data_IF_732845026999
#
_entry.id   IF_732845026999
#
_cell.length_a   1.000
_cell.length_b   1.000
_cell.length_c   1.000
_cell.angle_alpha   90.00
_cell.angle_beta   90.00
_cell.angle_gamma   90.00
#
_symmetry.space_group_name_H-M   'P 1'
#
loop_
_entity.id
_entity.type
_entity.pdbx_description
1 polymer ?
#
# COMPACT_ATOMS: atom_id res chain seq x y z
N UNK A 1 -29.09 20.63 -6.17
CA UNK A 1 -29.06 19.69 -7.61
C UNK A 1 -29.69 20.59 -8.74
N UNK A 2 -30.29 21.83 -8.73
CA UNK A 2 -31.31 22.74 -10.03
C UNK A 2 -29.96 23.53 -10.23
N UNK A 3 -29.15 23.76 -8.88
CA UNK A 3 -27.92 24.71 -9.54
C UNK A 3 -26.74 24.13 -10.24
N UNK A 4 -26.47 22.81 -9.98
CA UNK A 4 -25.47 22.26 -10.85
C UNK A 4 -26.28 22.10 -12.40
N UNK A 5 -27.40 21.69 -12.08
CA UNK A 5 -28.36 21.87 -13.64
C UNK A 5 -28.00 23.24 -14.48
N UNK A 6 -28.36 23.84 -13.86
CA UNK A 6 -28.06 25.44 -14.65
C UNK A 6 -27.55 26.15 -15.23
N UNK A 7 -26.29 25.46 -14.37
CA UNK A 7 -24.47 25.64 -14.70
C UNK A 7 -24.10 24.63 -15.80
N UNK A 8 -24.43 23.71 -16.24
CA UNK A 8 -24.41 22.99 -17.20
C UNK A 8 -25.25 23.48 -18.43
N UNK A 9 -26.64 24.00 -18.54
CA UNK A 9 -26.79 24.19 -19.09
C UNK A 9 -26.69 25.20 -20.03
N UNK A 10 -26.36 26.24 -18.68
CA UNK A 10 -25.49 27.95 -19.48
C UNK A 10 -24.14 27.54 -20.23
N UNK A 11 -23.74 26.59 -19.64
CA UNK A 11 -22.29 26.03 -19.99
C UNK A 11 -22.35 25.73 -21.59
N UNK A 12 -23.61 24.72 -21.86
CA UNK A 12 -23.91 24.47 -23.17
C UNK A 12 -24.42 25.21 -23.95
N UNK A 13 -25.06 26.06 -23.62
CA UNK A 13 -25.69 27.17 -24.67
C UNK A 13 -24.47 28.36 -24.86
N UNK A 14 -23.09 28.48 -23.77
CA UNK A 14 -22.29 29.14 -24.17
C UNK A 14 -21.08 28.57 -25.13
N UNK A 15 -21.23 27.28 -25.72
CA UNK A 15 -20.16 26.29 -26.26
C UNK A 15 -20.73 26.59 -27.43
N UNK A 16 -22.57 26.29 -27.82
CA UNK A 16 -23.25 26.36 -28.44
C UNK A 16 -23.19 27.89 -29.33
N UNK A 17 -23.37 28.40 -28.74
CA UNK A 17 -22.91 29.62 -29.62
C UNK A 17 -22.04 30.93 -29.55
N UNK A 18 -21.07 30.67 -28.98
CA UNK A 18 -19.56 30.94 -29.02
C UNK A 18 -19.04 29.93 -29.03
N UNK A 19 -18.48 28.91 -29.98
CA UNK A 19 -17.65 28.13 -30.14
C UNK A 19 -16.56 28.29 -30.01
N UNK A 20 -15.79 29.80 -31.01
CA UNK A 20 -14.06 30.05 -31.10
C UNK A 20 -13.77 30.50 -29.62
N UNK A 21 -14.53 30.72 -28.70
CA UNK A 21 -14.21 31.29 -27.26
C UNK A 21 -14.32 30.45 -26.61
N UNK A 22 -15.49 29.44 -25.94
CA UNK A 22 -15.70 28.48 -24.75
C UNK A 22 -15.01 27.01 -25.24
N UNK A 23 -14.57 26.87 -26.63
CA UNK A 23 -14.51 25.60 -26.92
C UNK A 23 -12.48 25.79 -26.37
N UNK A 24 -12.00 26.73 -26.82
CA UNK A 24 -10.34 26.59 -26.32
C UNK A 24 -10.21 27.05 -24.64
N UNK A 25 -11.08 27.51 -24.00
CA UNK A 25 -11.16 27.62 -22.71
C UNK A 25 -11.33 26.48 -21.98
N UNK A 26 -12.19 25.43 -22.69
CA UNK A 26 -12.58 24.15 -22.24
C UNK A 26 -11.24 23.21 -22.32
N UNK A 27 -10.83 23.27 -23.67
CA UNK A 27 -9.68 22.12 -23.44
C UNK A 27 -9.09 22.48 -22.98
N UNK A 28 -8.13 24.23 -23.03
CA UNK A 28 -7.27 24.31 -21.59
C UNK A 28 -7.74 23.63 -20.56
N UNK A 29 -8.89 23.65 -19.82
CA UNK A 29 -9.30 23.59 -18.35
C UNK A 29 -9.43 21.55 -18.31
N UNK A 30 -9.59 20.63 -19.51
CA UNK A 30 -9.84 19.67 -19.83
C UNK A 30 -7.78 19.41 -19.74
N UNK A 31 -7.46 19.87 -20.19
CA UNK A 31 -5.90 19.59 -20.58
C UNK A 31 -5.52 19.71 -19.16
N UNK A 32 -5.65 20.58 -18.25
CA UNK A 32 -5.13 20.91 -17.36
C UNK A 32 -5.29 20.12 -16.39
N UNK A 33 -6.54 19.46 -16.20
CA UNK A 33 -7.18 18.34 -15.52
C UNK A 33 -6.59 16.36 -16.16
N UNK A 34 -5.87 16.61 -17.15
CA UNK A 34 -5.59 15.54 -17.59
C UNK A 34 -3.94 15.82 -17.59
N UNK A 35 -3.62 16.43 -17.57
CA UNK A 35 -1.83 16.92 -16.59
C UNK A 35 -1.70 16.34 -15.04
N UNK A 36 -2.66 16.35 -14.26
CA UNK A 36 -3.28 16.56 -13.15
C UNK A 36 -3.14 14.98 -13.07
N UNK A 37 -4.11 14.50 -13.19
CA UNK A 37 -4.10 12.81 -13.74
C UNK A 37 -3.13 11.96 -14.01
N UNK A 38 -2.81 12.73 -14.75
CA UNK A 38 -0.99 11.63 -15.16
C UNK A 38 0.08 11.95 -14.49
N UNK A 39 -0.22 13.04 -13.87
CA UNK A 39 0.60 13.54 -12.50
C UNK A 39 1.13 12.42 -11.48
N UNK A 40 -0.80 12.21 -10.69
CA UNK A 40 -0.77 11.36 -9.89
C UNK A 40 -0.80 9.77 -9.93
N UNK A 41 -1.35 9.50 -11.63
CA UNK A 41 -1.05 8.49 -12.27
C UNK A 41 0.67 7.85 -11.96
N UNK A 42 1.71 8.39 -12.34
CA UNK A 42 2.48 8.63 -12.33
C UNK A 42 3.33 8.30 -10.79
N UNK A 43 3.17 9.62 -10.28
CA UNK A 43 3.55 8.90 -9.07
C UNK A 43 3.32 7.70 -8.19
N UNK A 44 1.58 7.68 -8.50
CA UNK A 44 1.63 6.29 -7.50
C UNK A 44 2.28 5.15 -8.18
N UNK A 45 2.16 5.14 -9.33
CA UNK A 45 3.62 4.07 -10.32
C UNK A 45 4.44 3.91 -9.62
N UNK A 46 5.08 5.11 -9.27
CA UNK A 46 6.42 4.73 -8.54
C UNK A 46 6.69 4.18 -7.48
N UNK A 47 5.58 5.08 -6.44
CA UNK A 47 5.61 4.16 -5.45
C UNK A 47 5.02 2.78 -5.43
N UNK A 48 4.47 2.11 -6.01
CA UNK A 48 4.15 0.78 -6.56
C UNK A 48 5.35 0.09 -6.58
N UNK A 49 6.07 0.24 -7.97
CA UNK A 49 7.38 -0.40 -7.73
C UNK A 49 8.25 -0.49 -7.47
N UNK A 50 8.50 0.49 -6.06
CA UNK A 50 9.54 1.05 -5.18
C UNK A 50 8.98 -0.07 -4.23
N UNK A 51 7.84 -0.20 -3.95
CA UNK A 51 7.27 -1.35 -3.06
C UNK A 51 7.71 -2.79 -3.48
N UNK A 52 7.02 -2.87 -4.57
CA UNK A 52 7.46 -4.32 -5.02
C UNK A 52 8.97 -4.60 -5.28
N UNK A 53 9.52 -4.08 -5.18
CA UNK A 53 11.19 -4.52 -4.84
C UNK A 53 11.63 -4.53 -3.58
N UNK A 54 10.69 -4.68 -1.98
CA UNK A 54 11.02 -4.79 -1.34
C UNK A 54 10.64 -6.52 -1.04
N UNK A 55 11.48 -7.17 -0.55
CA UNK A 55 10.93 -8.43 -0.45
C UNK A 55 11.04 -8.35 1.09
N UNK A 56 9.61 -8.70 1.71
CA UNK A 56 9.50 -9.08 3.33
C UNK A 56 8.58 -10.77 3.30
N UNK A 57 9.55 -11.09 4.09
CA UNK A 57 9.21 -12.97 4.24
C UNK A 57 9.15 -13.15 5.50
N UNK A 58 7.65 -13.48 6.23
CA UNK A 58 7.09 -13.57 7.51
C UNK A 58 7.30 -14.88 7.32
N UNK A 59 7.51 -15.87 8.41
CA UNK A 59 7.63 -17.33 8.54
C UNK A 59 7.64 -17.52 10.30
N UNK A 60 7.10 -19.03 10.08
CA UNK A 60 6.85 -19.14 11.75
C UNK A 60 8.40 -20.03 12.51
N UNK A 61 9.09 -19.45 13.53
CA UNK A 61 10.50 -19.83 13.58
C UNK A 61 10.95 -20.07 14.84
N UNK A 62 10.12 -20.94 15.33
CA UNK A 62 10.24 -20.60 17.35
C UNK A 62 11.50 -21.20 17.34
N UNK A 63 12.70 -21.99 16.91
CA UNK A 63 13.76 -22.40 16.77
C UNK A 63 14.68 -21.85 16.82
N UNK A 64 14.42 -20.45 16.00
CA UNK A 64 15.48 -19.30 15.55
C UNK A 64 14.71 -17.78 16.64
N UNK A 65 13.36 -17.63 16.69
CA UNK A 65 12.92 -16.46 17.70
C UNK A 65 12.73 -17.12 18.93
N UNK A 66 12.64 -16.02 19.73
CA UNK A 66 11.91 -16.10 21.05
C UNK A 66 11.22 -16.65 21.47
N UNK A 67 10.30 -16.76 22.50
CA UNK A 67 8.79 -17.72 22.71
C UNK A 67 7.82 -16.87 22.55
N UNK A 68 7.99 -15.72 23.10
CA UNK A 68 7.49 -14.53 23.22
C UNK A 68 7.58 -13.80 21.60
N UNK A 69 7.87 -14.21 21.05
CA UNK A 69 8.25 -13.63 19.23
C UNK A 69 8.40 -14.39 18.39
N UNK A 70 7.88 -15.65 17.75
CA UNK A 70 8.07 -17.22 17.64
C UNK A 70 8.14 -16.59 15.91
N UNK A 71 7.85 -15.39 15.70
CA UNK A 71 7.28 -14.89 14.21
C UNK A 71 8.57 -14.24 13.26
N UNK A 72 9.60 -14.84 12.66
CA UNK A 72 10.70 -14.54 12.15
C UNK A 72 10.22 -13.66 10.98
N UNK A 73 10.92 -12.46 10.42
CA UNK A 73 10.67 -11.47 9.54
C UNK A 73 11.63 -11.08 8.83
N UNK A 74 11.95 -11.24 8.07
CA UNK A 74 13.19 -10.84 6.76
C UNK A 74 12.48 -10.09 5.76
N UNK A 75 13.28 -8.64 6.03
CA UNK A 75 12.96 -7.58 5.03
C UNK A 75 14.57 -7.85 3.94
N UNK A 76 14.64 -7.11 2.86
CA UNK A 76 15.42 -7.01 2.11
C UNK A 76 14.87 -5.74 0.83
N UNK A 77 15.50 -4.72 1.10
CA UNK A 77 15.05 -3.52 0.05
C UNK A 77 15.79 -3.29 -0.77
N UNK A 78 15.59 -4.30 -1.97
CA UNK A 78 15.59 -4.33 -3.76
C UNK A 78 15.83 -2.69 -3.97
N UNK A 79 15.30 -1.37 -3.35
CA UNK A 79 15.21 -0.58 -4.22
C UNK A 79 16.73 0.06 -4.28
N UNK A 80 17.15 0.57 -4.89
CA UNK A 80 18.39 1.75 -4.96
C UNK A 80 18.27 3.22 -4.19
N UNK A 81 17.23 3.44 -3.86
CA UNK A 81 16.95 4.27 -2.81
C UNK A 81 16.98 3.80 -1.14
N UNK A 82 17.31 4.35 -0.27
CA UNK A 82 16.56 4.00 1.17
C UNK A 82 15.46 3.73 1.41
N UNK A 83 14.87 2.93 2.29
CA UNK A 83 13.31 2.94 2.68
C UNK A 83 13.55 3.84 4.05
N UNK A 84 12.40 4.58 4.54
CA UNK A 84 12.51 5.19 5.53
C UNK A 84 11.88 5.05 6.69
N UNK A 85 10.37 4.77 6.28
CA UNK A 85 9.10 3.76 7.17
C UNK A 85 8.73 2.78 6.37
N UNK A 86 8.22 1.94 6.90
CA UNK A 86 7.57 0.70 6.50
C UNK A 86 6.65 0.25 8.08
N UNK A 87 5.76 0.23 7.20
CA UNK A 87 4.50 -0.23 7.80
C UNK A 87 3.68 -1.74 7.35
N UNK A 88 3.11 -2.32 7.90
CA UNK A 88 2.56 -3.63 7.49
C UNK A 88 1.65 -4.27 8.16
N UNK A 89 0.59 -5.34 7.71
CA UNK A 89 -0.35 -5.86 8.61
C UNK A 89 0.04 -7.82 8.45
N UNK A 90 0.30 -8.45 9.49
CA UNK A 90 0.76 -9.41 9.27
C UNK A 90 -0.80 -10.67 9.07
N UNK A 91 -1.22 -11.42 7.89
CA UNK A 91 -1.67 -11.71 7.56
C UNK A 91 -1.55 -13.72 7.74
N UNK A 92 -2.24 -14.74 8.66
CA UNK A 92 -2.21 -15.74 8.46
C UNK A 92 -3.35 -16.65 7.41
N UNK A 93 -2.70 -17.63 6.22
CA UNK A 93 -3.36 -18.40 5.68
C UNK A 93 -3.50 -20.00 5.86
N UNK A 94 -4.18 -20.55 6.19
CA UNK A 94 -4.38 -21.90 5.71
C UNK A 94 -3.54 -22.33 4.20
N UNK A 95 -3.27 -23.31 4.13
CA UNK A 95 -2.02 -23.92 2.48
C UNK A 95 -3.04 -23.90 1.77
N UNK A 96 -3.48 -23.24 0.66
CA UNK A 96 -4.08 -23.25 -0.63
C UNK A 96 -5.44 -22.52 -0.02
N UNK A 97 -5.37 -22.03 1.37
CA UNK A 97 -6.63 -21.21 1.22
C UNK A 97 -6.22 -19.24 1.24
N UNK A 98 -7.20 -18.46 1.13
CA UNK A 98 -7.61 -17.38 0.81
C UNK A 98 -8.09 -17.06 2.20
N UNK A 99 -8.89 -17.33 2.72
CA UNK A 99 -9.31 -16.72 4.12
C UNK A 99 -7.90 -16.28 5.35
N UNK A 100 -7.99 -14.92 5.69
CA UNK A 100 -7.24 -14.54 6.88
C UNK A 100 -7.43 -14.68 7.69
N UNK A 101 -6.84 -15.96 8.37
CA UNK A 101 -6.89 -16.32 9.99
C UNK A 101 -6.64 -15.63 10.96
N UNK A 102 -5.57 -14.42 10.68
CA UNK A 102 -5.17 -13.63 11.62
C UNK A 102 -6.36 -12.88 11.97
N UNK A 103 -6.34 -12.56 13.16
CA UNK A 103 -8.03 -11.89 13.60
C UNK A 103 -7.46 -10.34 14.15
N UNK A 104 -8.51 -9.46 13.35
CA UNK A 104 -8.34 -8.39 12.97
C UNK A 104 -8.83 -7.34 13.85
N UNK A 105 -8.26 -7.66 14.99
CA UNK A 105 -8.72 -6.62 16.50
C UNK A 105 -8.85 -5.50 16.23
N UNK A 106 -9.24 -4.55 16.76
CA UNK A 106 -8.92 -2.91 16.91
C UNK A 106 -7.58 -2.68 17.67
N UNK A 107 -7.03 -3.82 18.71
CA UNK A 107 -5.98 -4.00 19.26
C UNK A 107 -4.73 -4.70 18.75
N UNK A 108 -4.81 -4.76 16.96
CA UNK A 108 -3.99 -5.96 16.26
C UNK A 108 -2.48 -4.82 16.04
N UNK A 109 -1.63 -5.15 16.92
CA UNK A 109 0.07 -5.09 16.41
C UNK A 109 0.29 -4.52 15.56
N UNK A 110 0.44 -2.69 15.08
CA UNK A 110 1.57 -2.47 14.32
C UNK A 110 2.16 -3.08 13.79
N UNK A 111 2.78 -3.64 13.62
CA UNK A 111 3.96 -4.44 12.83
C UNK A 111 4.67 -3.14 12.23
N UNK A 112 6.57 -2.59 13.03
CA UNK A 112 7.01 -1.45 11.98
C UNK A 112 8.26 -2.27 11.66
N UNK A 113 8.57 -1.36 10.51
CA UNK A 113 10.02 -1.85 9.59
C UNK A 113 11.29 -1.45 11.06
N UNK A 114 12.43 -1.71 10.74
CA UNK A 114 13.83 -0.97 11.35
C UNK A 114 13.99 0.46 11.17
N UNK A 115 13.51 1.02 10.83
CA UNK A 115 13.39 2.58 10.37
C UNK A 115 13.95 2.53 8.86
N UNK A 116 14.90 3.28 8.99
CA UNK A 116 15.93 3.69 7.85
C UNK A 116 16.94 2.38 7.15
N UNK A 117 16.19 1.82 6.31
CA UNK A 117 17.22 0.58 5.68
C UNK A 117 17.67 0.90 4.21
N UNK A 118 19.03 1.24 4.05
CA UNK A 118 19.88 1.25 2.96
C UNK A 118 19.26 0.49 1.64
N UNK A 119 19.97 1.23 0.41
CA UNK A 119 18.99 0.38 -0.95
C UNK A 119 20.27 -1.17 -0.52
N UNK A 120 19.42 -1.95 -0.99
CA UNK A 120 20.42 -3.42 -1.25
C UNK A 120 20.43 -4.03 0.31
N UNK A 121 20.39 -3.25 1.36
CA UNK A 121 20.55 -3.54 2.55
C UNK A 121 19.38 -4.85 3.12
N UNK A 122 19.51 -5.65 4.05
CA UNK A 122 18.57 -6.79 4.53
C UNK A 122 18.44 -6.44 6.01
N UNK A 123 17.53 -6.78 6.43
CA UNK A 123 17.11 -6.51 7.98
C UNK A 123 16.38 -7.73 8.50
N UNK A 124 16.34 -8.36 9.66
CA UNK A 124 15.79 -9.53 10.24
C UNK A 124 15.21 -9.12 11.52
N UNK A 125 13.83 -9.29 12.26
CA UNK A 125 13.60 -9.42 13.71
C UNK A 125 12.77 -10.70 13.46
N UNK A 126 12.52 -10.78 14.95
CA UNK A 126 11.39 -11.50 15.70
C UNK A 126 10.25 -10.95 15.99
N UNK A 127 9.20 -11.41 15.60
CA UNK A 127 7.68 -10.23 16.23
C UNK A 127 6.88 -11.27 16.62
N UNK A 128 5.95 -10.88 17.38
CA UNK A 128 4.74 -11.78 18.41
C UNK A 128 4.03 -12.09 17.49
N UNK A 129 3.66 -12.94 17.17
CA UNK A 129 2.25 -13.35 16.61
C UNK A 129 0.79 -12.91 16.95
N UNK A 130 0.71 -12.45 15.86
CA UNK A 130 -1.01 -11.86 15.83
C UNK A 130 -2.17 -12.98 16.19
N UNK A 131 -2.55 -12.69 17.17
CA UNK A 131 -4.10 -13.41 17.73
C UNK A 131 -4.85 -14.33 16.22
N UNK A 132 -4.94 -15.90 16.67
CA UNK A 132 -5.45 -16.19 15.44
C UNK A 132 -6.29 -16.75 15.83
N UNK A 133 -7.30 -17.16 14.86
CA UNK A 133 -9.17 -17.89 15.15
C UNK A 133 -8.73 -18.87 15.80
N UNK A 134 -9.89 -19.52 16.51
CA UNK A 134 -9.49 -20.60 17.33
C UNK A 134 -9.46 -21.45 16.11
N UNK A 135 -8.60 -22.78 16.75
CA UNK A 135 -8.78 -23.81 16.17
C UNK A 135 -7.30 -24.14 15.36
N UNK A 136 -6.81 -23.11 14.75
CA UNK A 136 -5.31 -23.11 13.66
C UNK A 136 -4.05 -23.02 14.91
N UNK A 137 -3.50 -24.16 14.67
CA UNK A 137 -1.96 -23.91 15.26
C UNK A 137 -0.91 -22.91 13.62
N UNK A 138 -0.22 -22.62 14.54
CA UNK A 138 0.77 -21.35 13.89
C UNK A 138 1.77 -21.86 12.92
N UNK A 139 1.97 -23.57 13.50
CA UNK A 139 3.20 -24.03 12.45
C UNK A 139 2.80 -24.53 11.02
N UNK A 140 1.20 -24.33 11.05
CA UNK A 140 0.55 -25.40 9.98
C UNK A 140 0.32 -23.59 8.83
N UNK A 141 0.53 -22.74 8.96
CA UNK A 141 0.00 -21.47 8.90
C UNK A 141 0.90 -20.61 7.67
N UNK A 142 0.44 -20.29 6.87
CA UNK A 142 1.34 -19.05 6.12
C UNK A 142 1.52 -17.62 6.37
N UNK A 143 2.62 -17.31 6.93
CA UNK A 143 2.64 -15.95 7.48
C UNK A 143 2.34 -14.94 6.56
N UNK A 144 2.07 -14.10 6.02
CA UNK A 144 2.20 -13.12 4.76
C UNK A 144 2.19 -11.58 5.61
N UNK A 145 2.90 -10.33 4.64
CA UNK A 145 2.39 -9.17 4.90
C UNK A 145 1.42 -8.48 4.06
N UNK A 146 0.86 -7.62 4.73
CA UNK A 146 -0.53 -7.13 3.70
C UNK A 146 -0.29 -5.72 4.09
N UNK A 147 -1.28 -4.96 3.02
CA UNK A 147 -1.25 -3.54 2.96
C UNK A 147 0.08 -2.94 3.41
N UNK A 148 1.03 -3.14 2.84
CA UNK A 148 2.15 -2.61 2.87
C UNK A 148 2.50 -1.10 2.74
N UNK A 149 2.64 -0.38 3.77
CA UNK A 149 2.97 1.24 3.44
C UNK A 149 4.27 1.14 3.45
N UNK A 150 4.60 2.02 2.46
CA UNK A 150 6.19 2.77 3.18
C UNK A 150 6.34 4.03 2.55
N UNK A 151 7.66 4.23 2.72
CA UNK A 151 7.97 5.86 2.69
C UNK A 151 9.80 5.57 2.09
N UNK A 152 9.64 6.12 1.07
CA UNK A 152 11.38 6.26 0.25
C UNK A 152 11.95 7.26 0.36
N UNK A 153 13.53 7.44 0.47
CA UNK A 153 13.97 8.83 0.55
C UNK A 153 14.03 9.69 -0.89
N UNK A 154 13.65 10.77 -1.70
CA UNK A 154 13.72 11.04 -2.44
C UNK A 154 14.33 11.09 -3.73
#
# INVERSE_FOLDING_TARGET
>A
MFIGVLLVITWLVLLLRYPAKALPVSLAAAFGLALVACWVVWLDNREAQQLARLDLRLSYAPEHCPADRPLQVKLNNGNKVPLVELRWRVAAYAPGDTVNLADNQYSAPRYRGPGELQAGASWQDCLPLPPLRPGYRPQTLEFRAERLQGSFSD
#
